data_IF_755486948187
#
_entry.id   IF_755486948187
#
_cell.length_a   1.000
_cell.length_b   1.000
_cell.length_c   1.000
_cell.angle_alpha   90.00
_cell.angle_beta   90.00
_cell.angle_gamma   90.00
#
_symmetry.space_group_name_H-M   'P 1'
#
loop_
_entity.id
_entity.type
_entity.pdbx_description
1 polymer ?
#
# COMPACT_ATOMS: atom_id res chain seq x y z
N UNK A 1 30.93 12.03 2.54
CA UNK A 1 29.72 11.20 3.01
C UNK A 1 28.72 11.49 1.83
N UNK A 2 28.47 10.45 1.03
CA UNK A 2 27.61 10.48 -0.03
C UNK A 2 26.31 10.50 0.86
N UNK A 3 25.10 11.29 0.88
CA UNK A 3 23.77 11.10 1.11
C UNK A 3 23.29 10.18 -0.21
N UNK A 4 23.42 8.76 0.11
CA UNK A 4 22.45 8.38 -1.01
C UNK A 4 20.80 8.60 -0.61
N UNK A 5 20.35 9.54 -1.23
CA UNK A 5 19.13 10.36 -1.03
C UNK A 5 18.54 8.94 -1.76
N UNK A 6 17.79 7.69 -1.27
CA UNK A 6 17.67 6.92 -1.74
C UNK A 6 15.74 6.49 -1.53
N UNK A 7 14.93 6.54 -2.13
CA UNK A 7 13.37 6.24 -1.48
C UNK A 7 13.24 4.82 -1.74
N UNK A 8 12.56 4.43 -0.75
CA UNK A 8 12.12 3.01 -0.65
C UNK A 8 10.43 3.03 -1.17
N UNK A 9 10.54 2.15 -1.92
CA UNK A 9 8.97 1.92 -2.68
C UNK A 9 8.19 0.62 -2.29
N UNK A 10 7.05 1.22 -2.04
CA UNK A 10 5.77 0.23 -2.52
C UNK A 10 4.88 0.04 -3.43
N UNK A 11 4.95 -1.35 -3.52
CA UNK A 11 3.70 -1.57 -4.96
C UNK A 11 2.87 -2.33 -4.56
N UNK A 12 1.72 -2.47 -4.55
CA UNK A 12 0.79 -2.95 -4.08
C UNK A 12 -0.86 -3.36 -5.03
N UNK A 13 -1.58 -4.64 -4.62
CA UNK A 13 -2.59 -4.79 -5.30
C UNK A 13 -4.00 -5.81 -3.88
N UNK A 14 -4.77 -5.31 -4.41
CA UNK A 14 -6.04 -6.54 -4.38
C UNK A 14 -6.86 -6.84 -5.01
N UNK A 15 -7.30 -7.56 -4.52
CA UNK A 15 -8.10 -8.66 -5.81
C UNK A 15 -9.24 -8.14 -5.77
N UNK A 16 -10.21 -8.41 -4.32
CA UNK A 16 -11.70 -8.06 -4.50
C UNK A 16 -11.41 -6.04 -4.05
N UNK A 17 -11.40 -5.36 -4.69
CA UNK A 17 -11.52 -3.69 -4.17
C UNK A 17 -13.10 -3.75 -3.66
N UNK A 18 -12.76 -3.03 -2.38
CA UNK A 18 -14.50 -2.24 -1.71
C UNK A 18 -14.17 -1.41 -2.32
N UNK A 19 -15.58 -0.12 -2.37
CA UNK A 19 -15.64 1.02 -2.86
C UNK A 19 -14.82 1.68 -1.51
N UNK A 20 -14.54 3.04 -1.93
CA UNK A 20 -13.76 4.21 -1.48
C UNK A 20 -14.15 4.71 -0.18
N UNK A 21 -15.60 4.31 -0.07
CA UNK A 21 -16.05 4.65 1.23
C UNK A 21 -15.67 3.54 2.31
N UNK A 22 -16.31 1.80 1.90
CA UNK A 22 -15.44 1.07 2.85
C UNK A 22 -14.37 1.18 3.26
N UNK A 23 -13.41 1.69 2.12
CA UNK A 23 -11.72 1.32 2.54
C UNK A 23 -11.83 2.38 3.10
N UNK A 24 -12.40 3.78 3.24
CA UNK A 24 -11.82 4.46 4.15
C UNK A 24 -12.13 4.27 6.01
N UNK A 25 -13.45 3.23 5.76
CA UNK A 25 -13.97 3.09 7.11
C UNK A 25 -12.75 1.98 7.38
N UNK A 26 -12.11 1.41 6.92
CA UNK A 26 -11.65 0.13 6.89
C UNK A 26 -10.41 0.77 7.78
N UNK A 27 -9.84 1.69 6.98
CA UNK A 27 -8.88 2.32 7.17
C UNK A 27 -8.83 3.57 8.54
N UNK A 28 -9.76 4.32 8.89
CA UNK A 28 -10.14 5.11 9.87
C UNK A 28 -10.20 4.00 11.19
N UNK A 29 -11.01 3.09 11.42
CA UNK A 29 -11.06 2.07 12.35
C UNK A 29 -9.85 1.50 12.62
N UNK A 30 -8.73 1.83 11.89
CA UNK A 30 -7.42 1.07 12.38
C UNK A 30 -7.02 2.15 12.47
N UNK A 31 -6.98 3.45 12.89
CA UNK A 31 -6.43 4.61 13.24
C UNK A 31 -5.44 5.13 12.10
N UNK A 32 -5.75 5.21 11.11
CA UNK A 32 -5.32 5.10 9.74
C UNK A 32 -5.68 6.92 9.80
N UNK A 33 -4.96 7.85 9.76
CA UNK A 33 -5.45 9.00 9.05
C UNK A 33 -5.43 9.19 7.63
N UNK A 34 -6.21 8.98 6.90
CA UNK A 34 -6.79 9.30 5.41
C UNK A 34 -7.36 10.74 4.86
N UNK A 35 -6.78 10.86 3.69
CA UNK A 35 -7.65 12.31 3.02
C UNK A 35 -8.60 11.39 1.57
N UNK A 36 -9.83 11.36 1.85
CA UNK A 36 -10.45 10.77 0.74
C UNK A 36 -10.54 11.78 -0.48
N UNK A 37 -9.85 11.88 -1.87
CA UNK A 37 -9.97 12.18 -3.21
C UNK A 37 -11.32 11.78 -4.06
N UNK A 38 -11.05 12.75 -5.01
CA UNK A 38 -12.41 12.49 -5.89
C UNK A 38 -11.87 11.20 -6.97
N UNK A 39 -10.84 10.29 -6.75
CA UNK A 39 -9.80 9.33 -7.55
C UNK A 39 -9.58 8.43 -6.52
N UNK A 40 -8.99 8.93 -5.44
CA UNK A 40 -7.48 8.27 -4.14
C UNK A 40 -7.94 8.55 -3.12
N UNK A 41 -7.45 7.08 -2.37
CA UNK A 41 -7.65 7.92 -0.55
C UNK A 41 -5.77 7.69 -0.93
N UNK A 42 -5.56 8.75 0.45
CA UNK A 42 -4.18 8.91 0.35
C UNK A 42 -4.41 8.87 2.24
N UNK A 43 -3.04 8.05 2.70
CA UNK A 43 -2.86 8.38 4.23
C UNK A 43 -2.32 9.87 4.42
N UNK A 44 -2.82 10.38 5.36
CA UNK A 44 -1.97 11.66 5.82
C UNK A 44 -1.04 11.51 6.53
N UNK A 45 -0.09 12.67 6.29
CA UNK A 45 1.15 12.56 6.87
C UNK A 45 2.27 11.29 6.87
N UNK A 46 2.19 10.63 5.76
CA UNK A 46 2.91 9.95 4.74
C UNK A 46 2.93 10.37 3.26
N UNK A 47 4.67 10.75 2.94
CA UNK A 47 4.29 11.55 1.65
C UNK A 47 3.68 11.13 0.56
N UNK A 48 3.81 9.81 0.31
CA UNK A 48 3.08 9.42 -0.99
C UNK A 48 2.65 7.69 -0.29
N UNK A 49 1.05 7.64 0.25
CA UNK A 49 0.59 6.40 0.20
C UNK A 49 -0.84 6.19 -0.19
N UNK A 50 -1.00 5.80 -1.59
CA UNK A 50 -2.05 6.28 -2.51
C UNK A 50 -2.38 5.00 -2.56
N UNK A 51 -3.93 4.91 -2.44
CA UNK A 51 -5.16 3.76 -3.11
C UNK A 51 -5.60 4.32 -4.29
N UNK A 52 -4.99 4.57 -5.21
CA UNK A 52 -5.86 4.64 -6.73
C UNK A 52 -6.60 4.06 -7.24
N UNK A 53 -8.29 4.47 -7.74
CA UNK A 53 -8.58 3.83 -8.22
C UNK A 53 -9.22 4.46 -9.67
N UNK A 54 -8.33 3.68 -10.51
CA UNK A 54 -7.89 3.86 -11.78
C UNK A 54 -9.33 3.48 -12.98
N UNK A 55 -10.03 4.06 -13.46
CA UNK A 55 -11.03 3.77 -14.62
C UNK A 55 -10.74 3.02 -15.71
N UNK A 56 -11.74 3.01 -16.90
CA UNK A 56 -12.19 2.48 -17.64
C UNK A 56 -11.16 1.46 -18.55
N UNK A 57 -9.80 1.51 -18.09
CA UNK A 57 -8.72 1.06 -18.90
C UNK A 57 -7.24 0.73 -17.52
N UNK A 58 -7.62 1.00 -16.60
CA UNK A 58 -6.44 1.42 -15.48
C UNK A 58 -6.63 0.46 -14.12
N UNK A 59 -6.15 -0.24 -13.97
CA UNK A 59 -6.00 -1.54 -13.04
C UNK A 59 -5.67 -0.16 -11.51
N UNK A 60 -6.79 -0.91 -10.42
CA UNK A 60 -6.66 -0.37 -9.41
C UNK A 60 -5.24 -0.69 -8.48
N UNK A 61 -4.28 0.16 -8.17
CA UNK A 61 -3.10 0.08 -7.29
C UNK A 61 -2.93 0.82 -6.19
N UNK A 62 -2.37 0.24 -5.07
CA UNK A 62 -1.48 1.01 -4.00
C UNK A 62 -0.19 1.02 -4.33
N UNK A 63 0.12 2.44 -4.46
CA UNK A 63 1.49 3.18 -4.16
C UNK A 63 1.78 3.76 -3.29
N UNK A 64 2.97 3.21 -2.88
CA UNK A 64 4.07 4.38 -1.85
C UNK A 64 5.18 4.21 -1.56
N UNK A 65 5.24 5.38 -1.17
CA UNK A 65 7.18 5.81 -1.39
C UNK A 65 7.10 6.31 -0.11
N UNK A 66 8.88 6.58 0.44
CA UNK A 66 9.34 6.97 1.45
C UNK A 66 10.56 7.32 1.81
N UNK A 67 11.47 8.05 2.06
CA UNK A 67 12.91 8.35 2.36
C UNK A 67 13.49 7.39 3.05
N UNK A 68 12.80 6.58 4.13
CA UNK A 68 12.92 5.78 4.77
C UNK A 68 12.37 4.25 4.68
N UNK A 69 12.96 3.32 4.31
CA UNK A 69 12.65 2.22 4.24
C UNK A 69 11.43 0.99 5.93
N UNK A 70 12.64 2.34 6.61
CA UNK A 70 11.71 1.54 8.25
C UNK A 70 10.13 1.94 8.25
N UNK A 71 10.07 3.80 7.86
CA UNK A 71 8.93 3.98 7.97
C UNK A 71 7.85 3.47 6.86
N UNK A 72 8.56 3.20 5.73
CA UNK A 72 7.27 2.72 4.39
C UNK A 72 6.79 1.16 5.04
N UNK A 73 7.79 -0.11 5.60
CA UNK A 73 7.68 -0.84 6.23
C UNK A 73 6.82 -0.90 7.36
N UNK A 74 6.96 0.55 8.73
CA UNK A 74 6.02 0.77 9.57
C UNK A 74 4.60 0.94 8.86
N UNK A 75 4.50 1.55 7.87
CA UNK A 75 2.81 2.13 7.58
C UNK A 75 2.12 0.72 6.64
N UNK A 76 3.12 0.35 6.05
CA UNK A 76 2.86 -1.13 5.17
C UNK A 76 2.16 -2.24 5.73
N UNK A 77 2.58 -2.41 7.13
CA UNK A 77 2.22 -3.18 7.88
C UNK A 77 1.38 -2.82 8.54
N UNK A 78 0.67 -1.78 8.74
CA UNK A 78 -0.16 -1.27 9.95
C UNK A 78 -1.74 -1.57 8.73
N UNK A 79 -1.34 -0.74 7.44
CA UNK A 79 -1.63 -0.72 6.07
C UNK A 79 -2.44 -2.31 6.01
N UNK A 80 -1.39 -2.93 5.74
CA UNK A 80 -2.06 -4.53 5.39
C UNK A 80 -2.63 -5.38 7.05
N UNK A 81 -2.32 -5.03 8.26
CA UNK A 81 -3.12 -5.56 9.27
C UNK A 81 -4.38 -5.19 9.40
N UNK A 82 -4.96 -3.52 8.71
CA UNK A 82 -6.18 -3.14 8.52
C UNK A 82 -7.12 -4.19 7.80
N UNK A 83 -6.05 -3.82 6.38
CA UNK A 83 -6.70 -4.80 5.36
C UNK A 83 -7.11 -6.52 5.12
N UNK A 84 -6.16 -6.99 6.47
CA UNK A 84 -5.99 -8.46 6.66
C UNK A 84 -7.46 -8.81 7.42
N UNK A 85 -7.94 -7.69 8.53
CA UNK A 85 -8.85 -7.64 9.75
C UNK A 85 -10.10 -7.10 9.09
N UNK A 86 -10.15 -6.38 7.81
CA UNK A 86 -11.36 -6.62 6.93
C UNK A 86 -11.68 -7.83 6.15
N UNK A 87 -10.77 -8.80 6.41
CA UNK A 87 -10.54 -9.95 5.11
C UNK A 87 -10.03 -9.64 4.05
N UNK A 88 -9.55 -8.35 3.77
CA UNK A 88 -9.25 -8.05 2.26
C UNK A 88 -8.44 -9.23 1.99
N UNK A 89 -8.55 -9.83 0.29
CA UNK A 89 -7.46 -10.27 -0.37
C UNK A 89 -6.03 -9.32 -0.60
N UNK A 90 -5.14 -9.26 -0.57
CA UNK A 90 -3.88 -8.17 -0.50
C UNK A 90 -2.80 -8.34 -0.90
N UNK A 91 -1.81 -7.89 -1.85
CA UNK A 91 -0.15 -8.22 -1.80
C UNK A 91 0.36 -6.91 -1.40
N UNK A 92 1.62 -6.85 -1.05
CA UNK A 92 2.74 -5.48 -0.95
C UNK A 92 3.93 -5.80 -1.41
N UNK A 93 4.38 -5.49 -2.54
CA UNK A 93 5.80 -5.89 -2.93
C UNK A 93 6.73 -4.23 -2.13
N UNK A 94 7.35 -4.48 -1.22
CA UNK A 94 8.33 -3.13 -0.69
C UNK A 94 9.74 -3.34 -1.17
N UNK A 95 10.23 -2.41 -1.90
CA UNK A 95 11.46 -2.30 -2.37
C UNK A 95 12.76 -1.64 -1.73
N UNK A 96 13.67 -1.68 -1.45
CA UNK A 96 15.11 -0.67 -1.11
C UNK A 96 14.78 -0.05 -2.07
N UNK A 97 15.96 1.10 -2.23
CA UNK A 97 16.78 2.15 -2.91
C UNK A 97 17.33 1.43 -3.88
N UNK A 98 18.07 0.40 -3.66
CA UNK A 98 18.86 -0.28 -4.90
C UNK A 98 17.67 -1.27 -5.81
N UNK A 99 16.28 -1.32 -5.75
CA UNK A 99 15.41 -1.69 -6.14
C UNK A 99 15.38 -3.16 -5.27
N UNK A 100 15.76 -3.96 -4.84
CA UNK A 100 15.95 -5.14 -4.29
C UNK A 100 14.44 -5.38 -2.99
N UNK A 101 13.36 -6.43 -3.53
CA UNK A 101 12.89 -6.73 -2.48
C UNK A 101 13.18 -6.95 -1.30
N UNK A 102 12.93 -5.88 0.04
CA UNK A 102 13.28 -6.16 1.15
C UNK A 102 11.80 -6.42 2.16
N UNK A 103 10.45 -6.67 1.61
CA UNK A 103 9.63 -7.16 1.84
C UNK A 103 8.39 -7.39 1.29
N UNK A 104 7.78 -8.69 1.67
CA UNK A 104 6.46 -9.08 0.82
C UNK A 104 5.59 -9.16 2.13
N UNK A 105 4.21 -8.96 1.94
CA UNK A 105 3.37 -8.53 3.34
C UNK A 105 2.30 -8.58 2.06
N UNK A 106 1.43 -10.05 2.17
CA UNK A 106 0.06 -10.41 2.33
C UNK A 106 -0.68 -10.80 2.92
N UNK A 107 -1.96 -10.83 2.29
CA UNK A 107 -3.16 -11.62 2.66
C UNK A 107 -4.12 -12.64 1.94
N UNK A 108 -3.72 -14.15 2.34
CA UNK A 108 -4.59 -15.42 1.20
C UNK A 108 -4.15 -14.68 -0.24
N UNK A 109 -3.08 -13.92 -0.91
CA UNK A 109 -2.62 -13.73 -2.06
C UNK A 109 -1.96 -15.21 -2.42
N UNK A 110 -1.89 -15.48 -3.58
CA UNK A 110 -1.63 -17.02 -3.68
C UNK A 110 -0.13 -16.63 -4.39
N UNK A 111 0.89 -17.41 -3.44
CA UNK A 111 2.37 -17.67 -3.41
C UNK A 111 2.71 -18.52 -4.50
N UNK A 112 2.46 -17.79 -5.94
CA UNK A 112 2.10 -18.29 -7.60
C UNK A 112 1.65 -19.46 -8.15
N UNK A 113 1.09 -19.33 -8.86
CA UNK A 113 1.41 -20.47 -9.90
C UNK A 113 2.91 -20.25 -10.42
N UNK A 114 4.21 -21.21 -10.49
CA UNK A 114 5.04 -21.32 -11.17
C UNK A 114 4.72 -20.90 -12.69
N UNK A 115 5.08 -20.99 -13.36
CA UNK A 115 4.93 -21.00 -14.86
C UNK A 115 6.77 -21.23 -15.09
#
# INVERSE_FOLDING_TARGET
>A
MKLHEGFARLFGQMDAWPSKHELAEILCAAGIPIYVGRISIRVENFDEFIFRDLDERGWQIIDASAISLESLLAMARRVSNALTSAALRHRFEIYNYEEELAAYLHFQWPQGVED
#
